data_IF_466765520284
#
_entry.id   IF_466765520284
#
_cell.length_a   1.000
_cell.length_b   1.000
_cell.length_c   1.000
_cell.angle_alpha   90.00
_cell.angle_beta   90.00
_cell.angle_gamma   90.00
#
_symmetry.space_group_name_H-M   'P 1'
#
loop_
_entity.id
_entity.type
_entity.pdbx_description
1 polymer ?
#
# COMPACT_ATOMS: atom_id res chain seq x y z
N UNK A 1 -8.37 -13.03 5.84
CA UNK A 1 -7.94 -12.00 5.59
C UNK A 1 -7.08 -10.85 6.34
N UNK A 2 -6.07 -11.26 6.23
CA UNK A 2 -5.08 -10.67 6.93
C UNK A 2 -4.21 -9.30 5.91
N UNK A 3 -3.75 -8.49 6.38
CA UNK A 3 -3.06 -7.43 5.86
C UNK A 3 -2.17 -8.09 4.89
N UNK A 4 -1.38 -9.10 4.89
CA UNK A 4 -0.79 -9.91 4.01
C UNK A 4 -1.42 -10.32 2.67
N UNK A 5 -2.53 -11.13 3.27
CA UNK A 5 -3.29 -12.17 2.55
C UNK A 5 -3.97 -10.74 1.71
N UNK A 6 -4.48 -9.43 1.71
CA UNK A 6 -4.80 -8.27 1.15
C UNK A 6 -4.11 -8.37 0.04
N UNK A 7 -2.63 -8.06 0.32
CA UNK A 7 -1.35 -7.95 -0.59
C UNK A 7 -1.17 -8.31 -2.05
N UNK A 8 -1.65 -9.61 -1.49
CA UNK A 8 -1.53 -11.12 -2.34
C UNK A 8 -2.69 -10.97 -3.09
N UNK A 9 -4.00 -11.16 -2.75
CA UNK A 9 -5.06 -10.78 -3.28
C UNK A 9 -5.26 -9.74 -4.19
N UNK A 10 -4.99 -8.24 -4.01
CA UNK A 10 -4.36 -7.22 -5.00
C UNK A 10 -3.89 -7.79 -6.24
N UNK A 11 -2.80 -8.36 -6.06
CA UNK A 11 -1.48 -8.44 -6.83
C UNK A 11 -2.23 -9.61 -7.60
N UNK A 12 -3.10 -10.90 -7.25
CA UNK A 12 -3.88 -11.57 -8.25
C UNK A 12 -4.89 -10.82 -9.02
N UNK A 13 -5.74 -10.27 -8.02
CA UNK A 13 -7.02 -9.64 -8.89
C UNK A 13 -6.54 -8.52 -9.81
N UNK A 14 -4.93 -7.45 -9.36
CA UNK A 14 -4.93 -6.74 -10.83
C UNK A 14 -4.23 -7.80 -11.81
N UNK A 15 -3.50 -8.76 -11.88
CA UNK A 15 -3.19 -9.93 -13.05
C UNK A 15 -4.58 -10.43 -13.78
N UNK A 16 -5.25 -10.89 -13.05
CA UNK A 16 -6.59 -11.53 -13.29
C UNK A 16 -6.83 -10.29 -14.38
N UNK A 17 -7.35 -9.80 -13.96
CA UNK A 17 -8.16 -8.35 -14.68
C UNK A 17 -7.56 -7.44 -15.72
N UNK A 18 -5.94 -7.83 -16.03
CA UNK A 18 -5.82 -6.84 -16.17
C UNK A 18 -5.20 -5.29 -16.45
N UNK A 19 -5.33 -5.40 -15.17
CA UNK A 19 -5.21 -4.15 -14.49
C UNK A 19 -3.46 -3.38 -14.85
N UNK A 20 -3.94 -2.05 -15.12
CA UNK A 20 -2.16 -1.29 -14.66
C UNK A 20 -2.48 -0.25 -13.19
N UNK A 21 -1.14 -0.56 -12.56
CA UNK A 21 -1.15 0.78 -11.78
C UNK A 21 -1.85 2.30 -11.75
N UNK A 22 -1.32 2.47 -13.39
CA UNK A 22 -2.05 3.93 -12.93
C UNK A 22 -3.35 3.82 -13.17
N UNK A 23 -3.95 2.99 -14.22
CA UNK A 23 -5.35 2.93 -13.77
C UNK A 23 -6.19 2.81 -12.73
N UNK A 24 -5.20 2.02 -11.21
CA UNK A 24 -5.64 2.02 -10.64
C UNK A 24 -5.39 3.53 -9.50
N UNK A 25 -4.42 4.23 -10.00
CA UNK A 25 -4.14 5.29 -9.24
C UNK A 25 -5.32 6.46 -9.93
N UNK A 26 -5.43 6.86 -10.87
CA UNK A 26 -6.04 7.66 -11.60
C UNK A 26 -7.42 7.12 -10.90
N UNK A 27 -8.14 5.70 -10.57
CA UNK A 27 -9.58 5.67 -10.09
C UNK A 27 -9.68 6.72 -8.73
N UNK A 28 -8.78 6.82 -7.81
CA UNK A 28 -8.69 7.52 -6.62
C UNK A 28 -7.69 9.02 -6.63
N UNK A 29 -7.47 9.28 -8.07
CA UNK A 29 -6.65 10.72 -8.10
C UNK A 29 -5.74 10.55 -7.17
N UNK A 30 -4.19 9.91 -7.27
CA UNK A 30 -3.53 9.84 -6.70
C UNK A 30 -2.09 9.28 -6.70
N UNK A 31 -0.91 9.64 -6.81
CA UNK A 31 0.29 9.19 -7.56
C UNK A 31 0.28 7.68 -7.14
N UNK A 32 0.96 7.24 -8.54
CA UNK A 32 0.85 5.90 -8.83
C UNK A 32 1.76 5.30 -7.34
N UNK A 33 2.70 5.58 -6.74
CA UNK A 33 3.88 5.20 -6.06
C UNK A 33 3.42 5.03 -4.90
N UNK A 34 2.44 6.02 -4.40
CA UNK A 34 1.50 5.98 -3.23
C UNK A 34 0.48 5.11 -3.63
N UNK A 35 -0.12 4.66 -4.58
CA UNK A 35 -0.97 3.84 -4.27
C UNK A 35 -0.82 2.15 -4.59
N UNK A 36 -0.02 2.07 -5.19
CA UNK A 36 0.76 0.56 -4.86
C UNK A 36 1.68 0.82 -3.04
N UNK A 37 1.65 1.56 -2.86
CA UNK A 37 2.81 1.25 -1.16
C UNK A 37 1.51 1.07 -0.14
N UNK A 38 0.05 2.08 -0.15
CA UNK A 38 -1.01 1.81 -0.10
C UNK A 38 -1.71 0.31 -0.10
N UNK A 39 -2.00 -0.26 -1.18
CA UNK A 39 -2.08 -1.61 -1.66
C UNK A 39 -1.42 -2.32 -0.68
N UNK A 40 -0.33 -2.51 -0.87
CA UNK A 40 1.01 -2.89 -0.23
C UNK A 40 0.66 -3.24 1.31
N UNK A 41 0.27 -1.92 1.97
CA UNK A 41 0.32 -1.88 3.37
C UNK A 41 1.26 -1.25 4.08
N UNK A 42 1.96 -0.10 3.21
CA UNK A 42 2.44 0.65 3.76
C UNK A 42 2.19 1.91 4.58
N UNK A 43 0.93 2.05 4.56
CA UNK A 43 0.32 3.29 4.58
C UNK A 43 -1.40 2.87 4.58
N UNK A 44 -2.42 3.70 5.41
CA UNK A 44 -3.71 3.36 5.14
C UNK A 44 -4.34 4.01 4.37
N UNK A 45 -5.68 3.46 3.58
CA UNK A 45 -6.16 4.06 2.71
C UNK A 45 -7.53 5.00 3.13
N UNK A 46 -8.10 6.18 2.85
CA UNK A 46 -9.04 6.90 3.18
C UNK A 46 -10.47 5.70 2.89
N UNK A 47 -11.57 5.53 3.35
CA UNK A 47 -12.75 4.75 3.18
C UNK A 47 -12.89 5.10 1.60
N UNK A 48 -13.02 6.19 0.83
CA UNK A 48 -13.46 6.39 0.02
C UNK A 48 -12.80 5.55 -1.30
N UNK A 49 -11.75 5.86 -1.31
CA UNK A 49 -10.27 5.21 -2.02
C UNK A 49 -10.48 3.84 -1.45
N UNK A 50 -10.43 3.20 -0.66
CA UNK A 50 -10.67 1.97 0.23
C UNK A 50 -11.62 1.13 -0.84
N UNK A 51 -12.93 1.68 -0.67
CA UNK A 51 -13.40 0.99 -1.58
C UNK A 51 -13.80 1.24 -2.96
N UNK A 52 -13.39 2.23 -3.35
CA UNK A 52 -13.13 2.29 -5.21
C UNK A 52 -12.23 1.30 -5.20
N UNK A 53 -11.16 1.42 -4.36
CA UNK A 53 -9.57 0.25 -4.91
C UNK A 53 -10.40 -1.11 -5.20
N UNK A 54 -11.18 -1.64 -3.73
CA UNK A 54 -11.46 -3.09 -3.60
C UNK A 54 -12.53 -3.41 -4.60
N UNK A 55 -13.46 -2.14 -5.32
CA UNK A 55 -14.57 -2.33 -6.24
C UNK A 55 -13.73 -2.66 -7.35
N UNK A 56 -13.06 -1.94 -8.04
CA UNK A 56 -12.08 -1.99 -9.22
C UNK A 56 -11.49 -3.12 -9.28
N UNK A 57 -10.66 -3.58 -7.87
CA UNK A 57 -9.62 -5.13 -8.03
C UNK A 57 -10.98 -5.97 -7.87
N UNK A 58 -12.40 -6.17 -7.58
CA UNK A 58 -13.12 -6.86 -7.23
C UNK A 58 -13.02 -7.72 -6.14
N UNK A 59 -11.94 -6.91 -5.04
CA UNK A 59 -11.90 -7.47 -3.54
C UNK A 59 -13.52 -7.83 -2.72
N UNK A 60 -13.26 -9.08 -2.07
CA UNK A 60 -14.57 -9.09 -1.19
C UNK A 60 -14.79 -7.93 -0.17
N UNK A 61 -16.05 -7.52 0.13
CA UNK A 61 -16.73 -6.19 0.85
C UNK A 61 -15.80 -6.15 2.16
N UNK A 62 -15.34 -7.57 3.00
CA UNK A 62 -14.57 -7.15 3.80
C UNK A 62 -12.85 -7.08 4.27
N UNK A 63 -12.26 -6.67 2.56
CA UNK A 63 -11.61 -6.17 2.22
C UNK A 63 -11.09 -4.57 2.60
N UNK A 64 -12.46 -3.85 2.52
CA UNK A 64 -12.24 -2.56 2.80
C UNK A 64 -11.67 -1.96 4.03
N UNK A 65 -12.48 -2.64 5.04
CA UNK A 65 -11.44 -1.90 6.52
C UNK A 65 -10.67 -2.38 6.66
N UNK A 66 -9.86 -3.61 6.45
CA UNK A 66 -8.59 -4.20 5.92
C UNK A 66 -7.42 -3.26 5.26
N UNK A 67 -7.91 -2.67 4.03
CA UNK A 67 -7.58 -1.64 3.40
C UNK A 67 -6.96 -0.44 4.24
N UNK A 68 -7.68 -0.37 5.09
CA UNK A 68 -7.78 1.63 5.89
C UNK A 68 -6.69 0.78 7.09
N UNK A 69 -6.45 -0.29 7.29
CA UNK A 69 -5.25 -0.33 8.76
C UNK A 69 -3.77 -0.77 7.77
N UNK A 70 -2.75 0.13 8.27
CA UNK A 70 -1.62 0.06 8.13
C UNK A 70 -1.23 -1.32 8.44
N UNK A 71 -0.03 -1.47 8.04
CA UNK A 71 0.60 -3.11 8.48
C UNK A 71 1.07 -2.85 9.75
N UNK A 72 1.40 -3.42 10.55
CA UNK A 72 2.44 -2.42 11.88
C UNK A 72 3.45 -3.65 11.75
N UNK A 73 4.61 -2.99 11.86
CA UNK A 73 6.34 -3.36 11.91
C UNK A 73 6.86 -3.86 11.41
N UNK A 74 6.48 -3.67 9.42
CA UNK A 74 6.88 -4.89 8.70
C UNK A 74 8.11 -3.68 7.96
N UNK A 75 7.57 -2.33 7.94
CA UNK A 75 8.39 -1.34 7.39
C UNK A 75 9.67 -1.20 7.91
N UNK A 76 9.68 -0.53 9.25
CA UNK A 76 10.84 -0.64 9.71
C UNK A 76 12.00 -1.48 10.07
N UNK A 77 11.34 -2.96 9.97
CA UNK A 77 12.53 -3.74 9.59
C UNK A 77 13.06 -4.93 8.15
N UNK A 78 12.03 -3.75 7.41
CA UNK A 78 12.87 -4.01 6.12
C UNK A 78 13.72 -2.71 5.32
N UNK A 79 13.26 -1.80 6.06
CA UNK A 79 14.00 -0.35 5.78
C UNK A 79 15.21 -0.62 6.39
N UNK A 80 15.39 -0.86 7.33
CA UNK A 80 16.16 -1.39 8.44
C UNK A 80 17.53 -2.32 7.39
N UNK A 81 17.14 -3.49 6.81
CA UNK A 81 18.15 -4.43 5.95
C UNK A 81 18.06 -4.20 4.71
N UNK A 82 17.17 -2.95 3.94
CA UNK A 82 17.76 -2.83 2.45
C UNK A 82 18.89 -1.23 2.42
N UNK A 83 19.76 -1.42 1.51
CA UNK A 83 20.06 -0.28 1.23
C UNK A 83 19.56 1.09 1.42
N UNK A 84 18.61 1.03 0.43
CA UNK A 84 17.75 2.04 0.46
C UNK A 84 16.87 3.36 1.38
N UNK A 85 16.52 1.97 2.27
CA UNK A 85 15.74 2.03 3.50
C UNK A 85 16.72 2.44 4.33
N UNK A 86 17.64 2.10 4.51
CA UNK A 86 18.64 2.52 5.60
C UNK A 86 19.29 3.91 5.06
N UNK A 87 19.52 4.39 4.20
CA UNK A 87 19.52 5.97 3.69
C UNK A 87 18.81 6.74 4.06
N UNK A 88 17.12 6.73 4.03
CA UNK A 88 16.25 7.26 4.26
C UNK A 88 16.16 7.55 6.05
N UNK A 89 16.82 6.85 6.62
CA UNK A 89 16.58 6.88 7.86
C UNK A 89 17.92 7.74 8.41
N UNK A 90 19.14 7.54 7.64
CA UNK A 90 20.10 8.51 8.46
C UNK A 90 19.81 9.80 7.88
N UNK A 91 19.23 9.87 6.32
CA UNK A 91 18.95 11.37 6.69
C UNK A 91 17.85 11.44 7.42
N UNK A 92 17.18 11.48 8.06
CA UNK A 92 16.06 11.73 8.95
C UNK A 92 16.49 11.95 10.15
N UNK A 93 17.22 10.94 10.68
CA UNK A 93 18.29 11.06 12.27
C UNK A 93 19.03 12.05 11.86
N UNK A 94 19.70 12.65 11.25
CA UNK A 94 20.67 14.02 10.74
C UNK A 94 19.47 15.22 11.12
N UNK A 95 18.79 15.23 10.79
CA UNK A 95 17.35 16.33 10.94
C UNK A 95 17.30 16.38 12.32
N UNK A 96 16.61 15.33 13.64
CA UNK A 96 16.57 15.07 14.62
C UNK A 96 17.47 15.38 15.52
N UNK A 97 18.14 15.77 15.38
CA UNK A 97 20.14 16.00 16.08
C UNK A 97 20.14 17.34 15.98
N UNK A 98 19.60 17.96 15.42
CA UNK A 98 19.77 19.78 15.03
C UNK A 98 18.56 20.52 16.12
#
# INVERSE_FOLDING_TARGET
MTRDEIGQAVMAAKVERGLSWQELADAVSKPVAWVVAALLGEHPLHPVDAATLAAKLGLPERATPILMTPIRGQVLTAASTDPAGRRAYEVLDSYRAG
#
